data_IF_564172122660
#
_entry.id   IF_564172122660
#
_cell.length_a   1.000
_cell.length_b   1.000
_cell.length_c   1.000
_cell.angle_alpha   90.00
_cell.angle_beta   90.00
_cell.angle_gamma   90.00
#
_symmetry.space_group_name_H-M   'P 1'
#
loop_
_entity.id
_entity.type
_entity.pdbx_description
1 polymer ?
#
# COMPACT_ATOMS: atom_id res chain seq x y z
N UNK A 1 -5.35 20.62 10.78
CA UNK A 1 -5.74 19.64 10.08
C UNK A 1 -5.23 20.34 8.42
N UNK A 2 -4.84 20.63 7.31
CA UNK A 2 -4.69 21.06 6.44
C UNK A 2 -5.18 20.07 5.44
N UNK A 3 -6.49 20.63 4.93
CA UNK A 3 -6.99 18.92 4.09
C UNK A 3 -6.49 20.04 2.49
N UNK A 4 -6.36 18.78 1.59
CA UNK A 4 -6.33 18.50 -0.18
C UNK A 4 -7.38 18.01 -0.32
N UNK A 5 -7.56 19.10 -1.46
CA UNK A 5 -9.04 18.49 -2.66
C UNK A 5 -8.60 18.01 -3.67
N UNK A 6 -8.58 16.47 -3.44
CA UNK A 6 -8.51 15.25 -4.99
C UNK A 6 -9.77 15.00 -5.48
N UNK A 7 -9.50 15.66 -6.68
CA UNK A 7 -10.77 15.42 -7.72
C UNK A 7 -10.53 13.82 -8.18
N UNK A 8 -11.56 12.83 -8.26
CA UNK A 8 -11.53 11.55 -8.49
C UNK A 8 -12.50 11.24 -9.09
N UNK A 9 -12.73 9.94 -9.83
CA UNK A 9 -13.98 9.84 -10.82
C UNK A 9 -15.38 9.60 -9.38
N UNK A 10 -16.71 9.33 -10.24
CA UNK A 10 -17.27 9.02 -9.48
C UNK A 10 -17.40 7.17 -8.98
N UNK A 11 -16.72 6.72 -10.04
CA UNK A 11 -16.61 4.92 -9.66
C UNK A 11 -15.59 4.94 -9.53
N UNK A 12 -14.07 5.83 -8.70
CA UNK A 12 -13.57 5.82 -7.53
C UNK A 12 -14.18 5.89 -6.50
N UNK A 13 -15.26 6.99 -6.30
CA UNK A 13 -15.81 7.61 -4.99
C UNK A 13 -16.44 6.33 -4.41
N UNK A 14 -17.27 5.48 -5.38
CA UNK A 14 -18.04 4.21 -5.09
C UNK A 14 -17.12 3.28 -4.56
N UNK A 15 -16.20 3.34 -5.02
CA UNK A 15 -15.01 2.28 -4.75
C UNK A 15 -14.24 2.29 -3.39
N UNK A 16 -14.29 3.51 -2.45
CA UNK A 16 -13.73 4.07 -1.68
C UNK A 16 -14.51 3.72 -0.68
N UNK A 17 -16.03 3.82 -0.93
CA UNK A 17 -17.03 4.10 -0.44
C UNK A 17 -17.40 2.92 0.08
N UNK A 18 -16.92 1.52 -0.88
CA UNK A 18 -16.96 0.04 -0.12
C UNK A 18 -16.29 -0.60 0.46
N UNK A 19 -14.84 0.07 0.04
CA UNK A 19 -13.74 -0.35 1.14
C UNK A 19 -13.84 0.27 2.41
N UNK A 20 -14.57 1.49 2.63
CA UNK A 20 -14.64 1.95 4.22
C UNK A 20 -16.08 1.07 4.99
N UNK A 21 -15.24 0.90 6.06
CA UNK A 21 -16.51 0.69 7.48
C UNK A 21 -17.47 1.69 7.42
N UNK A 22 -18.54 2.00 8.29
CA UNK A 22 -19.42 2.57 8.64
C UNK A 22 -18.89 3.48 9.33
N UNK A 23 -18.71 4.86 9.07
CA UNK A 23 -18.40 5.93 10.05
C UNK A 23 -16.45 6.37 9.63
N UNK A 24 -16.13 5.43 8.69
CA UNK A 24 -14.83 5.31 8.39
C UNK A 24 -14.39 6.98 7.65
N UNK A 25 -13.33 7.84 7.66
CA UNK A 25 -12.92 8.87 6.48
C UNK A 25 -12.57 8.32 5.25
N UNK A 26 -13.03 8.84 4.51
CA UNK A 26 -12.34 8.69 2.89
C UNK A 26 -10.30 8.78 3.15
N UNK A 27 -10.17 9.91 4.36
CA UNK A 27 -8.87 9.96 4.26
C UNK A 27 -8.33 8.89 4.92
N UNK A 28 -9.12 7.69 5.99
CA UNK A 28 -8.79 6.83 6.72
C UNK A 28 -8.40 5.41 5.77
N UNK A 29 -9.46 5.48 4.84
CA UNK A 29 -9.49 4.21 3.82
C UNK A 29 -8.70 4.33 2.73
N UNK A 30 -8.37 5.95 2.31
CA UNK A 30 -7.00 5.60 1.47
C UNK A 30 -5.52 5.42 1.74
N UNK A 31 -5.38 5.95 3.27
CA UNK A 31 -4.45 5.67 3.66
C UNK A 31 -4.06 4.27 4.09
N UNK A 32 -5.00 3.32 4.71
CA UNK A 32 -5.21 2.04 4.31
C UNK A 32 -4.30 1.21 3.09
N UNK A 33 -5.42 1.28 2.33
CA UNK A 33 -4.71 1.58 0.84
C UNK A 33 -3.60 1.59 0.43
N UNK A 34 -3.06 2.88 0.83
CA UNK A 34 -1.79 2.83 0.05
C UNK A 34 -0.61 2.36 1.23
N UNK A 35 -0.69 1.89 2.38
CA UNK A 35 -0.29 1.07 3.21
C UNK A 35 0.07 -0.14 2.91
N UNK A 36 -1.30 -0.71 2.70
CA UNK A 36 -1.37 -2.54 1.69
C UNK A 36 -0.85 -2.54 0.43
N UNK A 37 -0.53 -1.25 -0.07
CA UNK A 37 -0.60 -1.34 -1.78
C UNK A 37 1.29 -1.46 -0.85
N UNK A 38 2.18 -0.25 -0.16
CA UNK A 38 3.15 -1.04 -0.03
C UNK A 38 3.88 -1.81 0.09
N UNK A 39 3.10 -2.47 1.74
CA UNK A 39 3.83 -3.78 1.70
C UNK A 39 3.71 -4.82 0.79
N UNK A 40 2.20 -4.83 -0.46
CA UNK A 40 2.73 -5.67 -1.67
C UNK A 40 3.82 -5.57 -1.93
N UNK A 41 4.49 -4.34 -2.34
CA UNK A 41 4.81 -4.04 -3.72
C UNK A 41 6.71 -4.74 -2.56
N UNK A 42 6.75 -4.21 -0.93
CA UNK A 42 7.96 -4.08 -0.40
C UNK A 42 8.21 -6.38 -0.10
N UNK A 43 6.74 -6.83 -0.45
CA UNK A 43 6.80 -8.03 -0.05
C UNK A 43 7.49 -8.63 -1.83
N UNK A 44 7.06 -8.33 -3.05
CA UNK A 44 7.54 -8.85 -4.40
C UNK A 44 9.07 -8.49 -4.30
N UNK A 45 9.24 -7.24 -3.57
CA UNK A 45 11.05 -6.97 -3.86
C UNK A 45 11.18 -7.95 -2.98
N UNK A 46 11.38 -8.36 -1.97
CA UNK A 46 11.60 -9.67 -1.13
C UNK A 46 11.92 -10.53 -1.69
N UNK A 47 11.21 -11.66 -1.97
CA UNK A 47 10.67 -12.59 -2.61
C UNK A 47 11.72 -12.34 -3.83
N UNK A 48 11.94 -11.45 -4.50
CA UNK A 48 12.85 -11.05 -6.18
C UNK A 48 14.28 -11.80 -5.23
N UNK A 49 14.63 -10.67 -4.21
CA UNK A 49 15.75 -10.77 -3.65
C UNK A 49 16.17 -12.20 -3.15
N UNK A 50 15.50 -12.37 -2.56
CA UNK A 50 15.21 -14.42 -2.06
C UNK A 50 15.34 -15.42 -3.14
N UNK A 51 14.85 -15.20 -4.24
CA UNK A 51 15.09 -15.67 -5.47
C UNK A 51 16.24 -15.84 -6.23
N UNK A 52 17.10 -14.48 -6.31
CA UNK A 52 17.89 -14.12 -7.36
C UNK A 52 19.06 -14.40 -6.70
N UNK A 53 18.91 -13.67 -5.91
CA UNK A 53 20.79 -13.89 -4.42
C UNK A 53 21.24 -14.42 -4.21
N UNK A 54 22.44 -15.14 -4.51
CA UNK A 54 23.02 -16.36 -3.33
C UNK A 54 23.06 -15.74 -2.29
N UNK A 55 22.58 -16.33 -0.77
CA UNK A 55 22.80 -15.95 0.28
C UNK A 55 24.37 -15.75 0.54
N UNK A 56 24.99 -15.32 0.95
CA UNK A 56 26.41 -15.19 0.93
C UNK A 56 26.65 -15.09 2.76
N UNK A 57 27.11 -15.68 3.44
CA UNK A 57 27.85 -15.84 4.68
C UNK A 57 28.43 -14.99 5.06
N UNK A 58 27.98 -13.95 6.12
CA UNK A 58 29.48 -13.10 6.58
C UNK A 58 30.59 -13.81 6.60
N UNK A 59 30.59 -14.48 6.93
CA UNK A 59 32.02 -15.32 7.22
C UNK A 59 32.32 -15.21 5.71
N UNK A 60 32.00 -15.59 4.77
CA UNK A 60 32.84 -15.39 3.50
C UNK A 60 33.46 -14.03 2.42
N UNK A 61 33.09 -12.96 3.29
CA UNK A 61 33.22 -11.61 3.22
C UNK A 61 34.75 -11.09 3.56
#
# INVERSE_FOLDING_TARGET
MSATTIAVSLETKEILRHFGAEKESYDHVIRNLIEEAGWKELDARWNRILAEDEFIPLDEL
#
